data_IF_322186657581
#
_entry.id   IF_322186657581
#
_cell.length_a   1.000
_cell.length_b   1.000
_cell.length_c   1.000
_cell.angle_alpha   90.00
_cell.angle_beta   90.00
_cell.angle_gamma   90.00
#
_symmetry.space_group_name_H-M   'P 1'
#
loop_
_entity.id
_entity.type
_entity.pdbx_description
1 polymer ?
#
# COMPACT_ATOMS: atom_id res chain seq x y z
N UNK A 1 -17.90 -4.12 -51.79
CA UNK A 1 -17.96 -5.39 -51.04
C UNK A 1 -18.47 -4.53 -49.21
N UNK A 2 -19.28 -5.24 -48.87
CA UNK A 2 -20.22 -5.23 -47.39
C UNK A 2 -19.77 -4.82 -46.56
N UNK A 3 -19.58 -3.86 -45.93
CA UNK A 3 -19.56 -3.80 -44.25
C UNK A 3 -20.60 -4.47 -43.58
N UNK A 4 -20.40 -5.60 -42.53
CA UNK A 4 -21.11 -5.57 -41.71
C UNK A 4 -21.60 -5.09 -40.18
N UNK A 5 -22.37 -5.03 -39.90
CA UNK A 5 -23.14 -4.36 -39.07
C UNK A 5 -22.83 -4.70 -36.99
N UNK A 6 -23.64 -4.05 -36.54
CA UNK A 6 -23.46 -3.92 -35.28
C UNK A 6 -23.13 -5.18 -34.47
N UNK A 7 -21.90 -4.85 -33.23
CA UNK A 7 -22.20 -5.98 -32.37
C UNK A 7 -23.07 -6.26 -31.77
N UNK A 8 -24.17 -7.78 -31.58
CA UNK A 8 -25.08 -7.63 -30.67
C UNK A 8 -25.12 -7.35 -29.13
N UNK A 9 -25.60 -6.59 -28.93
CA UNK A 9 -26.20 -6.53 -27.51
C UNK A 9 -26.35 -8.18 -26.93
N UNK A 10 -25.33 -8.22 -25.68
CA UNK A 10 -25.87 -9.35 -24.73
C UNK A 10 -27.61 -9.47 -24.16
N UNK A 11 -28.23 -9.79 -24.99
CA UNK A 11 -29.34 -10.39 -24.30
C UNK A 11 -29.26 -11.80 -24.28
N UNK A 12 -29.28 -12.59 -23.22
CA UNK A 12 -29.61 -14.33 -23.38
C UNK A 12 -28.56 -14.61 -22.75
N UNK A 13 -28.08 -14.29 -21.00
CA UNK A 13 -27.46 -15.60 -20.02
C UNK A 13 -28.30 -16.07 -19.70
N UNK A 14 -28.39 -17.28 -19.22
CA UNK A 14 -29.74 -17.72 -18.30
C UNK A 14 -29.10 -17.99 -17.08
N UNK A 15 -29.93 -17.34 -16.28
CA UNK A 15 -29.65 -17.17 -14.72
C UNK A 15 -29.40 -18.49 -13.96
N UNK A 16 -28.76 -19.04 -14.12
CA UNK A 16 -28.31 -20.32 -13.28
C UNK A 16 -26.72 -20.69 -13.04
N UNK A 17 -26.15 -19.79 -13.19
CA UNK A 17 -25.09 -19.81 -12.59
C UNK A 17 -24.81 -18.51 -11.91
N UNK A 18 -24.99 -18.81 -10.49
CA UNK A 18 -24.72 -17.10 -9.13
C UNK A 18 -23.84 -17.82 -8.52
N UNK A 19 -23.09 -18.45 -8.76
CA UNK A 19 -21.96 -18.52 -7.39
C UNK A 19 -21.03 -17.95 -7.39
N UNK A 20 -21.35 -16.63 -6.03
CA UNK A 20 -20.16 -16.10 -5.35
C UNK A 20 -18.79 -15.49 -6.47
N UNK A 21 -19.58 -15.10 -7.63
CA UNK A 21 -18.17 -13.69 -8.24
C UNK A 21 -18.23 -12.59 -7.83
N UNK A 22 -17.72 -12.09 -7.56
CA UNK A 22 -17.53 -10.34 -6.62
C UNK A 22 -17.70 -9.88 -8.75
N UNK A 23 -18.68 -8.69 -8.70
CA UNK A 23 -18.56 -7.94 -10.02
C UNK A 23 -17.87 -7.00 -9.88
N UNK A 24 -16.51 -6.62 -10.59
CA UNK A 24 -16.24 -5.30 -10.90
C UNK A 24 -16.46 -4.75 -12.20
N UNK A 25 -16.93 -3.83 -12.25
CA UNK A 25 -17.07 -2.49 -13.09
C UNK A 25 -16.01 -2.24 -13.89
N UNK A 26 -16.13 -1.77 -15.19
CA UNK A 26 -15.10 -2.18 -16.23
C UNK A 26 -13.92 -0.42 -16.00
N UNK A 27 -14.35 0.53 -14.53
CA UNK A 27 -13.63 1.29 -14.06
C UNK A 27 -12.93 0.73 -13.10
N UNK A 28 -13.03 -0.44 -12.27
CA UNK A 28 -12.70 -1.62 -11.36
C UNK A 28 -13.33 -0.93 -10.18
N UNK A 29 -14.25 -0.50 -9.86
CA UNK A 29 -15.49 -0.63 -9.05
C UNK A 29 -15.89 -1.71 -8.24
N UNK A 30 -16.24 -2.26 -7.62
CA UNK A 30 -16.72 -3.38 -6.93
C UNK A 30 -18.80 -2.69 -7.12
N UNK A 31 -19.47 -3.13 -7.62
CA UNK A 31 -20.79 -3.07 -8.02
C UNK A 31 -21.06 -4.17 -7.17
N UNK A 32 -22.31 -3.46 -5.85
CA UNK A 32 -22.80 -4.61 -5.34
C UNK A 32 -23.25 -5.41 -5.46
N UNK A 33 -23.17 -6.65 -5.51
CA UNK A 33 -24.14 -7.52 -5.79
C UNK A 33 -25.51 -7.66 -4.98
N UNK A 34 -26.23 -8.14 -5.21
CA UNK A 34 -27.47 -8.25 -4.80
C UNK A 34 -27.63 -9.22 -3.99
N UNK A 35 -26.32 -9.73 -3.20
CA UNK A 35 -26.73 -10.65 -2.07
C UNK A 35 -27.26 -9.95 -0.59
N UNK A 36 -27.50 -10.48 -0.06
CA UNK A 36 -27.48 -10.09 1.64
C UNK A 36 -26.32 -9.70 2.48
N UNK A 37 -26.79 -8.45 2.78
CA UNK A 37 -25.93 -7.36 3.68
C UNK A 37 -24.86 -7.90 4.33
N UNK A 38 -24.96 -9.32 4.90
CA UNK A 38 -24.51 -9.92 6.06
C UNK A 38 -23.08 -10.65 5.55
N UNK A 39 -23.13 -11.00 4.14
CA UNK A 39 -22.37 -11.65 3.63
C UNK A 39 -21.01 -11.84 2.50
N UNK A 40 -21.78 -10.12 2.29
CA UNK A 40 -20.03 -9.28 1.61
C UNK A 40 -19.07 -8.68 2.28
N UNK A 41 -18.14 -9.26 2.66
CA UNK A 41 -17.00 -8.94 2.97
C UNK A 41 -16.60 -8.15 1.85
N UNK A 42 -16.56 -6.68 2.21
CA UNK A 42 -16.45 -6.05 0.93
C UNK A 42 -15.12 -5.32 0.94
N UNK A 43 -13.78 -5.34 0.53
CA UNK A 43 -12.17 -4.97 0.92
C UNK A 43 -12.39 -3.28 0.41
N UNK A 44 -12.49 -2.85 1.68
CA UNK A 44 -12.24 -1.26 1.20
C UNK A 44 -11.63 -0.47 -0.02
N UNK A 45 -11.80 -0.30 -0.88
CA UNK A 45 -10.88 0.21 -2.46
C UNK A 45 -10.68 1.80 -2.42
N UNK A 46 -11.73 2.38 -1.73
CA UNK A 46 -12.14 3.53 -2.13
C UNK A 46 -10.74 4.72 -1.42
N UNK A 47 -10.65 4.51 -0.36
CA UNK A 47 -9.53 4.99 0.56
C UNK A 47 -8.27 5.05 -0.14
N UNK A 48 -7.68 3.67 -0.81
CA UNK A 48 -6.69 3.90 -1.24
C UNK A 48 -5.91 4.79 -2.51
N UNK A 49 -5.40 4.98 -2.93
CA UNK A 49 -5.05 5.87 -3.97
C UNK A 49 -3.56 5.58 -4.63
N UNK A 50 -3.72 6.29 -5.54
CA UNK A 50 -2.58 5.64 -6.44
C UNK A 50 -1.57 7.03 -6.47
N UNK A 51 -0.53 6.80 -6.62
CA UNK A 51 0.54 8.19 -5.96
C UNK A 51 1.78 7.89 -6.97
N UNK A 52 1.74 9.05 -7.69
CA UNK A 52 2.79 9.46 -8.84
C UNK A 52 4.31 10.42 -8.22
N UNK A 53 5.15 9.87 -8.53
CA UNK A 53 6.34 10.85 -7.98
C UNK A 53 7.51 10.97 -8.86
N UNK A 54 7.35 11.87 -9.36
CA UNK A 54 8.84 12.49 -10.13
C UNK A 54 9.95 13.03 -8.99
N UNK A 55 11.14 11.82 -9.82
CA UNK A 55 12.68 12.36 -9.14
C UNK A 55 13.47 12.66 -9.64
N UNK A 56 14.50 13.56 -9.41
CA UNK A 56 15.36 14.46 -9.59
C UNK A 56 16.59 14.23 -9.11
N UNK A 57 17.33 12.91 -9.16
CA UNK A 57 18.29 12.93 -8.18
C UNK A 57 19.65 13.66 -9.12
N UNK A 58 20.67 13.94 -7.48
CA UNK A 58 21.51 14.16 -8.04
C UNK A 58 22.45 13.53 -8.95
N UNK A 59 23.51 14.57 -9.29
CA UNK A 59 24.75 13.35 -10.42
C UNK A 59 26.21 13.46 -9.79
N UNK A 60 26.37 12.39 -9.01
CA UNK A 60 27.59 12.61 -8.21
C UNK A 60 28.84 13.03 -9.19
N UNK A 61 28.61 12.48 -10.17
CA UNK A 61 30.06 12.69 -11.22
C UNK A 61 29.89 14.08 -11.71
N UNK A 62 28.92 14.93 -11.69
CA UNK A 62 28.50 16.49 -12.08
C UNK A 62 27.42 17.30 -11.09
N UNK A 63 28.71 17.47 -9.56
CA UNK A 63 27.79 17.95 -8.96
C UNK A 63 26.86 19.18 -8.94
N UNK A 64 26.86 19.78 -10.01
CA UNK A 64 25.94 21.15 -10.70
C UNK A 64 24.96 20.71 -11.65
N UNK A 65 24.69 19.42 -12.08
CA UNK A 65 23.74 19.10 -12.58
C UNK A 65 22.84 17.81 -11.80
N UNK A 66 21.97 17.93 -11.82
CA UNK A 66 21.24 16.69 -11.84
C UNK A 66 20.74 15.74 -12.67
N UNK A 67 20.56 14.47 -12.53
CA UNK A 67 20.05 13.56 -13.95
C UNK A 67 18.35 13.56 -14.64
N UNK A 68 18.51 13.28 -15.54
CA UNK A 68 17.10 12.74 -16.14
C UNK A 68 15.90 12.85 -15.14
N UNK A 69 14.92 13.28 -14.94
CA UNK A 69 13.49 13.04 -14.32
C UNK A 69 13.24 11.67 -14.93
N UNK A 70 12.48 11.18 -13.41
CA UNK A 70 12.56 9.95 -13.74
C UNK A 70 11.01 9.63 -13.27
N UNK A 71 10.02 9.36 -13.55
CA UNK A 71 8.95 8.64 -13.01
C UNK A 71 8.49 7.53 -12.20
N UNK A 72 8.14 7.46 -11.16
CA UNK A 72 7.31 6.43 -10.51
C UNK A 72 6.42 6.11 -9.90
N UNK A 73 5.96 5.35 -9.91
CA UNK A 73 4.16 5.00 -9.14
C UNK A 73 4.44 4.54 -8.11
N UNK A 74 3.21 4.28 -7.00
CA UNK A 74 3.21 3.50 -6.02
C UNK A 74 1.50 3.27 -5.46
N UNK A 75 0.92 2.71 -4.05
CA UNK A 75 0.00 2.90 -3.69
C UNK A 75 0.50 3.92 -2.41
N UNK A 76 -1.09 4.37 -2.12
CA UNK A 76 -1.32 4.53 -0.20
C UNK A 76 -2.75 4.75 -0.28
N UNK A 77 -2.68 5.31 1.06
CA UNK A 77 -4.59 4.92 1.60
C UNK A 77 -4.26 5.89 2.27
N UNK A 78 -6.11 6.21 2.53
CA UNK A 78 -6.27 7.30 3.67
C UNK A 78 -6.40 7.14 5.23
N UNK A 79 -5.99 7.72 5.85
CA UNK A 79 -5.74 7.69 7.43
C UNK A 79 -5.77 8.54 8.22
N UNK A 80 -6.70 8.74 9.64
CA UNK A 80 -6.65 9.51 10.50
C UNK A 80 -5.78 9.57 11.50
N UNK A 81 -4.87 10.47 12.05
CA UNK A 81 -4.11 10.56 12.35
C UNK A 81 -3.91 11.85 13.13
N UNK A 82 -3.79 12.55 14.82
CA UNK A 82 -3.85 13.63 15.52
C UNK A 82 -5.08 14.49 15.14
N UNK A 83 -6.62 13.69 14.44
CA UNK A 83 -7.05 14.53 14.26
C UNK A 83 -7.12 14.88 12.65
N UNK A 84 -5.95 14.36 11.32
CA UNK A 84 -6.04 15.34 10.59
C UNK A 84 -6.31 14.13 9.91
N UNK A 85 -6.34 14.53 8.27
CA UNK A 85 -6.24 13.30 7.22
C UNK A 85 -5.58 13.05 6.67
N UNK A 86 -4.83 12.17 6.19
CA UNK A 86 -3.20 12.00 5.58
C UNK A 86 -3.41 10.77 5.03
N UNK A 87 -2.31 11.00 3.27
CA UNK A 87 -2.47 9.22 3.01
C UNK A 87 -0.80 9.01 3.23
N UNK A 88 -0.67 7.87 3.92
CA UNK A 88 0.11 7.09 4.64
C UNK A 88 0.83 6.25 2.85
N UNK A 89 2.02 6.08 3.06
CA UNK A 89 2.90 5.21 1.35
C UNK A 89 3.93 4.83 2.03
N UNK A 90 4.96 4.45 1.47
CA UNK A 90 6.25 3.72 1.28
C UNK A 90 7.14 5.26 1.30
N UNK A 91 7.92 5.10 2.30
CA UNK A 91 9.25 6.26 2.05
C UNK A 91 9.95 6.17 0.62
N UNK A 92 10.17 5.21 0.26
CA UNK A 92 10.80 4.75 -1.17
C UNK A 92 9.92 5.52 -2.22
N UNK A 93 8.55 5.30 -2.22
CA UNK A 93 8.13 5.41 -3.06
C UNK A 93 7.98 7.32 -3.30
N UNK A 94 8.21 7.78 -2.50
CA UNK A 94 8.07 9.48 -2.62
C UNK A 94 9.55 10.14 -2.17
N UNK A 95 10.66 9.31 -1.86
CA UNK A 95 12.17 9.68 -1.48
C UNK A 95 12.60 10.62 -2.54
N UNK A 96 13.04 11.57 -2.67
CA UNK A 96 14.01 12.43 -3.52
C UNK A 96 12.97 12.80 -4.44
N UNK A 97 11.84 12.30 -4.41
CA UNK A 97 10.85 13.13 -5.24
C UNK A 97 10.77 14.93 -5.19
N UNK A 98 11.02 15.43 -6.36
CA UNK A 98 10.54 16.86 -6.74
C UNK A 98 9.10 16.98 -6.81
N UNK A 99 8.33 16.02 -6.72
CA UNK A 99 6.94 16.80 -7.38
C UNK A 99 6.40 15.40 -6.88
N UNK A 100 5.06 15.14 -6.06
CA UNK A 100 4.31 14.28 -5.55
C UNK A 100 2.54 14.42 -6.13
N UNK A 101 1.97 13.63 -6.70
CA UNK A 101 0.47 13.57 -6.38
C UNK A 101 -0.24 12.79 -6.45
N UNK A 102 -1.00 12.75 -6.38
CA UNK A 102 -2.18 11.53 -5.73
C UNK A 102 -3.49 11.82 -6.39
N UNK A 103 -4.14 10.23 -6.80
CA UNK A 103 -5.32 9.96 -7.46
C UNK A 103 -5.85 8.95 -6.61
N UNK A 104 -7.31 9.71 -6.24
CA UNK A 104 -8.60 8.55 -5.71
C UNK A 104 -8.94 7.76 -7.00
N UNK A 105 -9.14 6.48 -6.67
CA UNK A 105 -10.03 5.25 -7.51
C UNK A 105 -10.89 6.77 -7.94
N UNK A 106 -11.38 5.86 -9.14
CA UNK A 106 -12.91 6.32 -9.75
C UNK A 106 -12.57 7.34 -10.26
N UNK A 107 -11.72 8.86 -9.94
CA UNK A 107 -11.20 10.47 -10.25
C UNK A 107 -10.06 9.99 -11.06
N UNK A 108 -10.19 11.10 -12.42
CA UNK A 108 -9.39 11.40 -13.58
C UNK A 108 -7.97 12.10 -13.21
N UNK A 109 -8.59 13.38 -11.87
CA UNK A 109 -7.82 14.12 -11.45
C UNK A 109 -7.21 14.00 -10.55
N UNK A 110 -5.82 14.31 -10.70
CA UNK A 110 -4.76 14.23 -9.97
C UNK A 110 -4.31 15.30 -9.02
N UNK A 111 -4.27 15.44 -7.61
CA UNK A 111 -4.11 16.29 -6.68
C UNK A 111 -2.73 16.28 -6.21
N UNK A 112 -1.91 17.52 -5.65
CA UNK A 112 -0.72 17.73 -5.61
C UNK A 112 -0.84 17.29 -4.23
N UNK A 113 0.49 16.66 -3.60
CA UNK A 113 0.58 15.64 -2.46
C UNK A 113 2.44 16.81 -1.81
N UNK A 114 1.82 17.09 -0.73
CA UNK A 114 2.91 17.60 0.50
C UNK A 114 3.53 16.21 1.27
N UNK A 115 4.82 16.39 0.90
CA UNK A 115 5.57 15.29 2.41
C UNK A 115 5.65 16.07 3.19
N UNK A 116 4.84 15.40 4.56
CA UNK A 116 4.84 15.71 6.00
C UNK A 116 6.03 14.91 6.56
N UNK A 117 5.77 13.59 6.72
CA UNK A 117 6.92 13.04 7.61
C UNK A 117 7.34 11.72 6.34
N UNK A 118 8.87 11.23 6.77
CA UNK A 118 9.22 10.45 6.21
C UNK A 118 10.35 9.48 6.80
N UNK A 119 10.29 8.75 6.56
CA UNK A 119 11.33 7.72 7.57
C UNK A 119 11.61 6.56 6.70
N UNK A 120 13.09 6.80 6.54
CA UNK A 120 13.68 5.62 5.63
C UNK A 120 13.88 4.34 6.03
N UNK A 121 13.99 4.86 7.64
CA UNK A 121 14.52 3.58 8.40
C UNK A 121 13.26 2.22 8.48
N UNK A 122 12.36 2.40 8.60
CA UNK A 122 10.89 2.08 8.68
C UNK A 122 10.28 1.75 7.30
N UNK A 123 10.82 2.60 6.12
CA UNK A 123 9.98 2.36 4.44
C UNK A 123 8.90 3.49 4.73
N UNK A 124 8.49 4.31 5.48
CA UNK A 124 6.95 4.91 5.91
C UNK A 124 7.05 6.44 4.96
N UNK A 125 5.87 6.44 5.19
CA UNK A 125 5.81 8.34 4.80
C UNK A 125 4.97 8.41 4.45
N UNK A 126 4.31 9.78 5.32
CA UNK A 126 2.61 10.59 5.02
C UNK A 126 2.66 11.46 4.73
N UNK A 127 1.74 11.96 3.44
CA UNK A 127 1.48 13.20 2.75
C UNK A 127 0.55 13.65 3.52
N UNK A 128 0.09 15.01 2.84
CA UNK A 128 -0.98 16.12 3.05
C UNK A 128 -1.11 16.40 1.51
N UNK A 129 -2.49 16.62 1.43
CA UNK A 129 -3.38 17.35 0.28
C UNK A 129 -3.99 18.23 0.67
N UNK A 130 -3.75 19.82 0.63
CA UNK A 130 -4.31 20.47 0.81
C UNK A 130 -5.54 20.63 0.19
N UNK A 131 -5.89 20.18 -1.05
CA UNK A 131 -7.49 20.15 -1.55
C UNK A 131 -8.50 19.13 -0.60
N UNK A 132 -9.50 20.21 -0.31
CA UNK A 132 -10.39 19.75 0.58
C UNK A 132 -11.65 18.92 -0.58
N UNK A 133 -11.90 19.02 -1.79
CA UNK A 133 -12.09 18.45 -2.92
C UNK A 133 -11.36 17.37 -2.93
N UNK A 134 -10.36 16.27 -2.72
CA UNK A 134 -10.02 15.26 -2.63
C UNK A 134 -10.35 14.39 -1.36
N UNK A 135 -10.77 15.10 -0.14
CA UNK A 135 -10.83 14.33 0.79
C UNK A 135 -12.94 14.35 1.21
N UNK A 136 -13.34 14.69 0.10
CA UNK A 136 -15.01 14.81 0.10
C UNK A 136 -15.19 12.81 -0.35
N UNK A 137 -15.92 12.24 0.20
CA UNK A 137 -16.52 10.96 0.06
C UNK A 137 -15.45 9.82 0.46
N UNK A 138 -13.93 10.58 0.92
CA UNK A 138 -13.08 9.45 1.49
C UNK A 138 -13.64 9.24 2.78
N UNK A 139 -13.39 8.11 3.51
CA UNK A 139 -13.74 7.44 4.67
C UNK A 139 -12.43 6.74 4.75
N UNK A 140 -11.81 7.41 6.11
CA UNK A 140 -10.24 6.98 6.11
C UNK A 140 -10.52 5.38 6.76
N UNK A 141 -9.49 4.49 6.09
CA UNK A 141 -8.85 3.57 7.08
C UNK A 141 -8.58 3.14 8.47
N UNK A 142 -9.20 2.26 9.36
CA UNK A 142 -8.99 2.14 10.42
C UNK A 142 -7.86 0.98 10.60
N UNK A 143 -6.72 1.12 11.88
CA UNK A 143 -5.71 -0.21 12.32
C UNK A 143 -6.17 -0.92 12.66
N UNK A 144 -5.84 -2.16 12.63
CA UNK A 144 -6.24 -3.34 13.20
C UNK A 144 -5.34 -3.73 14.54
N UNK A 145 -5.44 -4.78 14.84
CA UNK A 145 -4.79 -5.78 15.35
C UNK A 145 -3.08 -6.75 14.67
N UNK A 146 -2.10 -6.98 15.11
CA UNK A 146 -1.48 -7.53 15.06
C UNK A 146 -2.03 -9.11 14.37
N UNK A 147 -1.82 -9.41 13.15
CA UNK A 147 -2.37 -10.96 12.59
C UNK A 147 -1.93 -11.71 13.49
N UNK A 148 -2.52 -13.38 13.31
CA UNK A 148 -1.88 -14.71 13.63
C UNK A 148 -1.09 -15.43 12.52
N UNK A 149 -0.66 -16.15 12.38
CA UNK A 149 -0.89 -17.18 10.93
C UNK A 149 -1.41 -17.66 10.69
N UNK A 150 -1.72 -17.83 9.53
CA UNK A 150 -3.23 -18.30 8.51
C UNK A 150 -3.60 -17.76 9.00
N UNK A 151 -4.17 -16.32 8.99
CA UNK A 151 -5.31 -15.11 8.83
C UNK A 151 -4.93 -14.70 7.66
N UNK A 152 -6.50 -14.55 6.80
CA UNK A 152 -6.55 -13.93 5.64
C UNK A 152 -5.86 -12.42 5.83
N UNK A 153 -5.62 -12.27 4.04
CA UNK A 153 -5.14 -10.88 3.98
C UNK A 153 -5.50 -10.50 2.52
N UNK A 154 -5.95 -9.62 2.03
CA UNK A 154 -6.25 -9.27 1.03
C UNK A 154 -5.02 -7.35 0.59
N UNK A 155 -4.20 -7.44 -0.04
CA UNK A 155 -3.15 -6.24 -0.44
C UNK A 155 -4.52 -5.74 -1.68
N UNK A 156 -4.09 -4.04 -1.02
CA UNK A 156 -5.10 -2.99 -2.13
C UNK A 156 -3.85 -2.23 -2.60
N UNK A 157 -4.10 -2.16 -4.15
CA UNK A 157 -2.86 -1.01 -4.67
C UNK A 157 -2.92 -0.97 -6.16
N UNK A 158 -2.41 -0.34 -6.34
CA UNK A 158 -2.17 0.05 -8.30
C UNK A 158 -0.97 -0.53 -8.70
N UNK A 159 -1.05 -1.91 -9.09
CA UNK A 159 0.61 -2.29 -9.86
C UNK A 159 0.76 -1.23 -11.22
N UNK A 160 2.14 -1.24 -11.93
CA UNK A 160 2.57 -0.60 -12.29
C UNK A 160 1.71 -1.40 -13.43
N UNK A 161 1.66 -0.83 -15.11
CA UNK A 161 1.03 -0.42 -16.31
C UNK A 161 -0.59 -0.79 -15.94
N UNK A 162 -1.40 -0.63 -15.26
CA UNK A 162 -2.76 -0.47 -14.79
C UNK A 162 -3.29 1.01 -13.98
N UNK A 163 -4.47 1.54 -14.65
CA UNK A 163 -4.90 3.00 -13.85
C UNK A 163 -6.15 1.85 -12.82
N UNK A 164 -6.31 0.92 -12.94
CA UNK A 164 -7.29 0.21 -11.93
C UNK A 164 -6.53 -0.01 -10.92
N UNK A 165 -7.58 0.08 -9.57
CA UNK A 165 -6.90 -0.96 -8.45
C UNK A 165 -6.89 -2.37 -8.45
N UNK A 166 -5.75 -3.21 -7.85
CA UNK A 166 -5.88 -4.34 -7.75
C UNK A 166 -5.58 -4.93 -6.41
N UNK A 167 -6.81 -5.96 -6.26
CA UNK A 167 -6.81 -6.59 -5.10
C UNK A 167 -6.44 -8.19 -5.06
N UNK A 168 -5.06 -8.46 -4.42
CA UNK A 168 -4.41 -9.29 -4.27
C UNK A 168 -4.40 -10.04 -3.11
N UNK A 169 -4.94 -11.55 -2.73
CA UNK A 169 -5.74 -11.87 -0.96
C UNK A 169 -4.71 -13.39 -1.41
N UNK A 170 -4.04 -13.53 -0.34
CA UNK A 170 -3.22 -14.41 0.35
C UNK A 170 -3.75 -14.66 1.84
N UNK A 171 -2.54 -15.49 2.64
CA UNK A 171 -2.29 -15.79 4.16
C UNK A 171 -1.17 -15.42 4.71
N UNK A 172 -1.40 -14.81 6.12
CA UNK A 172 0.08 -14.70 6.94
C UNK A 172 0.84 -15.87 7.28
N UNK A 173 1.57 -16.06 6.51
CA UNK A 173 2.91 -17.83 6.50
C UNK A 173 3.97 -17.11 7.52
N UNK A 174 4.57 -15.83 7.75
CA UNK A 174 5.28 -15.80 8.91
C UNK A 174 5.50 -14.53 9.30
N UNK A 175 6.03 -14.18 10.71
CA UNK A 175 6.24 -13.12 11.12
C UNK A 175 7.41 -13.00 11.83
N UNK A 176 8.45 -12.14 11.36
CA UNK A 176 9.90 -12.33 11.68
C UNK A 176 10.61 -10.87 11.91
N UNK A 177 12.15 -11.03 12.13
CA UNK A 177 12.70 -9.81 12.15
C UNK A 177 13.18 -10.07 10.56
N UNK A 178 12.89 -8.65 9.44
CA UNK A 178 13.58 -9.16 8.37
C UNK A 178 14.61 -7.84 8.08
N UNK A 179 15.60 -8.00 7.34
CA UNK A 179 16.05 -6.71 6.94
C UNK A 179 15.06 -6.00 5.77
N UNK A 180 15.12 -5.03 6.15
CA UNK A 180 14.58 -3.96 4.69
C UNK A 180 15.06 -3.71 3.93
N UNK A 181 14.82 -3.74 2.38
CA UNK A 181 15.96 -3.74 1.46
C UNK A 181 16.06 -2.46 1.51
N UNK A 182 15.16 -1.41 1.19
CA UNK A 182 15.43 0.15 1.46
C UNK A 182 16.81 0.88 2.11
N UNK A 183 16.68 0.53 3.54
CA UNK A 183 17.10 1.09 4.70
C UNK A 183 18.13 0.49 4.81
N UNK A 184 18.22 -1.04 4.97
CA UNK A 184 19.32 -2.33 5.62
C UNK A 184 18.70 -2.32 6.75
N UNK A 185 18.08 -1.92 7.31
CA UNK A 185 17.33 -2.03 9.34
C UNK A 185 16.96 -3.30 9.15
N UNK A 186 17.02 -4.21 10.55
CA UNK A 186 16.30 -5.21 10.68
C UNK A 186 15.04 -4.93 11.54
N UNK A 187 14.05 -5.01 10.87
CA UNK A 187 12.51 -4.73 11.68
C UNK A 187 11.63 -5.37 11.86
N UNK A 188 10.43 -5.37 12.54
CA UNK A 188 9.82 -6.47 12.39
C UNK A 188 8.77 -6.53 11.22
N UNK A 189 8.50 -7.45 10.18
CA UNK A 189 7.72 -7.62 8.84
C UNK A 189 6.46 -8.98 9.32
N UNK A 190 6.04 -8.94 8.49
CA UNK A 190 5.05 -10.27 8.26
C UNK A 190 5.30 -10.11 6.48
N UNK A 191 5.54 -11.68 6.30
CA UNK A 191 5.36 -12.60 4.93
C UNK A 191 4.45 -13.27 4.86
N UNK A 192 3.72 -12.82 3.50
CA UNK A 192 2.43 -13.33 3.15
C UNK A 192 3.04 -13.86 1.57
N UNK A 193 1.42 -14.98 1.40
CA UNK A 193 1.64 -15.38 -0.08
C UNK A 193 1.13 -14.79 -0.86
N UNK A 194 0.34 -13.59 -0.48
CA UNK A 194 -0.43 -12.68 -1.62
C UNK A 194 0.74 -12.03 -2.56
N UNK A 195 0.39 -11.94 -3.61
CA UNK A 195 1.26 -11.33 -4.95
C UNK A 195 1.82 -9.67 -4.63
N UNK A 196 2.39 -9.42 -4.16
CA UNK A 196 2.92 -7.98 -3.87
C UNK A 196 3.53 -7.35 -5.76
N UNK A 197 3.24 -6.23 -6.12
CA UNK A 197 3.94 -6.24 -7.65
C UNK A 197 4.41 -4.98 -7.76
N UNK A 198 5.34 -4.40 -7.94
CA UNK A 198 5.44 -3.08 -8.42
C UNK A 198 4.31 -2.20 -8.67
N UNK A 199 4.29 -1.22 -7.56
CA UNK A 199 3.27 -0.10 -7.75
C UNK A 199 2.30 -0.39 -6.40
N UNK A 200 2.01 -2.00 -6.29
CA UNK A 200 1.76 -1.67 -5.22
C UNK A 200 1.85 -1.78 -3.52
N UNK A 201 3.65 -1.13 -3.58
CA UNK A 201 4.31 -0.21 -2.46
C UNK A 201 3.45 0.77 -1.58
N UNK A 202 3.06 0.69 -0.89
CA UNK A 202 2.49 1.85 -0.17
C UNK A 202 1.24 0.96 0.20
N UNK A 203 0.65 0.08 -0.30
CA UNK A 203 -1.25 0.31 -0.24
C UNK A 203 -1.09 -0.72 1.18
N UNK A 204 -2.51 -0.95 1.16
CA UNK A 204 -2.80 -1.22 2.55
C UNK A 204 -3.10 -2.80 2.48
N UNK A 205 -2.40 -3.54 3.61
CA UNK A 205 -2.73 -4.97 3.67
C UNK A 205 -4.16 -5.34 4.70
N UNK A 206 -5.20 -5.80 4.56
CA UNK A 206 -6.59 -5.47 5.17
C UNK A 206 -6.64 -6.80 5.79
N UNK A 207 -7.61 -7.37 7.01
CA UNK A 207 -8.17 -8.42 7.07
C UNK A 207 -9.07 -8.09 6.62
N UNK A 208 -10.21 -9.24 7.30
CA UNK A 208 -11.50 -9.76 6.68
C UNK A 208 -12.67 -8.41 7.10
N UNK A 209 -11.98 -8.23 8.63
CA UNK A 209 -12.86 -7.02 9.35
C UNK A 209 -12.65 -5.61 8.43
N UNK A 210 -11.90 -5.34 7.62
CA UNK A 210 -11.89 -4.49 6.66
C UNK A 210 -10.84 -3.63 7.55
N UNK A 211 -9.64 -3.88 8.56
CA UNK A 211 -9.32 -3.25 9.00
C UNK A 211 -7.33 -3.18 8.67
N UNK A 212 -6.62 -2.03 8.50
CA UNK A 212 -5.46 -2.17 8.28
C UNK A 212 -4.84 -2.90 9.26
N UNK A 213 -4.39 -4.05 8.70
CA UNK A 213 -3.10 -4.95 9.48
C UNK A 213 -1.86 -4.63 9.52
N UNK A 214 -1.40 -4.26 7.85
CA UNK A 214 0.02 -3.74 7.25
C UNK A 214 0.12 -2.67 5.98
N UNK A 215 1.18 -2.69 5.72
CA UNK A 215 1.59 -1.79 4.52
C UNK A 215 2.68 -2.70 3.54
N UNK A 216 2.02 -2.95 2.41
CA UNK A 216 2.95 -3.50 1.16
C UNK A 216 4.46 -2.82 1.05
N UNK A 217 5.18 -3.78 1.21
CA UNK A 217 6.43 -2.56 1.16
C UNK A 217 7.86 -3.40 0.13
N UNK A 218 7.85 -4.38 -0.05
CA UNK A 218 9.01 -5.28 -1.00
C UNK A 218 8.27 -6.69 -1.49
N UNK A 219 8.53 -7.51 -2.32
CA UNK A 219 8.96 -8.63 -2.67
C UNK A 219 10.14 -9.22 -2.78
N UNK A 220 10.45 -10.57 -2.47
CA UNK A 220 12.03 -11.18 -2.39
C UNK A 220 11.59 -11.70 -3.96
N UNK A 221 12.71 -10.72 -4.86
CA UNK A 221 13.08 -10.69 -6.28
C UNK A 221 13.51 -12.36 -6.91
N UNK A 222 13.72 -13.03 -6.12
CA UNK A 222 14.13 -14.54 -6.34
C UNK A 222 13.57 -15.71 -6.06
N UNK A 223 11.79 -15.40 -5.40
CA UNK A 223 10.94 -16.51 -4.99
C UNK A 223 9.52 -15.80 -5.04
N UNK A 224 8.73 -16.90 -6.13
CA UNK A 224 7.39 -16.65 -6.70
C UNK A 224 6.56 -16.33 -5.65
N UNK A 225 5.83 -15.81 -5.32
CA UNK A 225 4.96 -15.42 -4.02
C UNK A 225 4.68 -14.83 -2.76
N UNK A 226 6.64 -14.92 -2.57
CA UNK A 226 6.99 -13.93 -1.42
C UNK A 226 6.58 -12.25 -1.13
N UNK A 227 5.57 -11.83 -0.36
CA UNK A 227 5.77 -10.68 -0.37
C UNK A 227 6.14 -10.63 1.02
N UNK A 228 6.67 -9.03 1.47
CA UNK A 228 6.57 -8.86 2.87
C UNK A 228 5.89 -7.59 3.21
N UNK A 229 5.08 -7.45 4.43
CA UNK A 229 4.55 -6.12 4.91
C UNK A 229 4.95 -5.88 6.32
N UNK A 230 4.79 -4.32 6.34
CA UNK A 230 5.13 -3.89 7.03
C UNK A 230 4.28 -3.37 8.16
N UNK A 231 4.15 -4.29 9.62
CA UNK A 231 3.28 -4.23 10.63
C UNK A 231 2.87 -3.25 11.30
N UNK A 232 1.57 -3.36 11.51
CA UNK A 232 0.92 -1.66 12.66
C UNK A 232 1.47 -1.69 13.48
N UNK A 233 2.33 -2.11 14.44
CA UNK A 233 3.03 -1.86 15.74
C UNK A 233 4.32 -0.85 14.70
N UNK A 234 4.84 -1.32 13.67
CA UNK A 234 5.68 -0.41 13.37
C UNK A 234 4.95 1.11 12.52
N UNK A 235 3.91 0.94 11.97
CA UNK A 235 3.13 2.19 11.42
C UNK A 235 3.00 3.18 12.77
N UNK A 236 2.52 2.44 13.66
CA UNK A 236 2.30 3.35 14.83
C UNK A 236 3.62 3.90 15.59
N UNK A 237 4.26 3.28 15.89
CA UNK A 237 5.30 4.13 15.77
C UNK A 237 5.61 4.94 15.19
N UNK A 238 6.14 4.75 13.92
CA UNK A 238 6.23 6.21 12.72
C UNK A 238 5.33 7.15 12.88
N UNK A 239 4.04 7.10 13.28
CA UNK A 239 3.49 7.76 13.02
C UNK A 239 3.30 8.60 14.73
N UNK A 240 3.59 7.78 15.72
CA UNK A 240 3.49 8.17 17.14
C UNK A 240 5.25 9.31 17.39
N UNK A 241 6.09 8.41 16.71
CA UNK A 241 7.63 8.88 17.04
C UNK A 241 8.00 10.11 16.42
N UNK A 242 7.69 11.38 17.08
CA UNK A 242 8.30 12.74 16.66
C UNK A 242 9.64 12.94 18.08
N UNK A 243 10.57 14.24 16.76
CA UNK A 243 11.61 14.58 18.07
C UNK A 243 11.05 16.15 18.73
N UNK A 244 11.66 16.12 20.14
CA UNK A 244 11.39 16.90 20.30
C UNK A 244 11.56 18.66 19.77
N UNK A 245 10.82 19.75 19.45
CA UNK A 245 10.58 20.56 18.93
C UNK A 245 10.64 20.58 16.87
N UNK A 246 10.92 19.04 16.43
CA UNK A 246 10.87 18.82 15.52
C UNK A 246 10.00 17.91 14.66
N UNK A 247 8.34 18.31 14.62
CA UNK A 247 7.64 17.26 14.37
C UNK A 247 7.28 16.29 13.55
N UNK A 248 8.32 17.08 12.23
CA UNK A 248 8.59 16.26 10.98
C UNK A 248 9.74 15.18 10.75
N UNK A 249 10.17 15.24 12.35
CA UNK A 249 11.77 14.40 12.12
C UNK A 249 11.38 12.95 12.67
N UNK A 250 11.88 11.87 12.48
CA UNK A 250 11.30 10.88 13.29
C UNK A 250 12.61 10.37 14.24
N UNK A 251 12.50 10.14 15.07
CA UNK A 251 13.58 9.93 16.43
C UNK A 251 14.28 8.29 15.74
N UNK A 252 13.31 7.40 15.09
CA UNK A 252 13.79 6.26 14.43
C UNK A 252 13.87 5.10 15.75
N UNK A 253 14.18 3.75 15.27
CA UNK A 253 14.34 2.46 16.44
C UNK A 253 15.86 2.35 16.58
N UNK A 254 15.11 2.00 18.04
CA UNK A 254 16.12 1.77 19.26
C UNK A 254 17.11 0.79 18.90
N UNK A 255 18.56 0.61 18.70
CA UNK A 255 18.92 -0.59 18.82
C UNK A 255 19.96 -0.42 19.72
N UNK A 256 19.98 -1.63 20.49
CA UNK A 256 21.09 -2.65 21.37
C UNK A 256 22.27 -2.80 21.14
N UNK A 257 22.75 -2.61 19.53
CA UNK A 257 23.66 -2.38 19.13
C UNK A 257 23.89 -4.18 19.52
N UNK A 258 23.69 -5.02 20.15
CA UNK A 258 24.19 -6.87 20.61
C UNK A 258 23.54 -7.31 19.45
N UNK A 259 24.58 -8.43 18.88
CA UNK A 259 24.20 -9.55 18.36
C UNK A 259 23.60 -10.51 19.25
N UNK A 260 22.64 -11.50 19.31
CA UNK A 260 21.97 -12.86 19.83
C UNK A 260 22.40 -13.60 18.86
N UNK A 261 22.40 -15.02 19.77
CA UNK A 261 22.32 -16.16 19.33
C UNK A 261 21.40 -17.08 20.03
N UNK A 262 19.98 -17.76 19.05
CA UNK A 262 19.74 -18.70 20.38
C UNK A 262 20.47 -20.03 20.61
N UNK A 263 20.92 -20.24 21.69
CA UNK A 263 21.78 -21.15 22.27
C UNK A 263 20.67 -22.65 21.71
N UNK A 264 21.23 -23.75 20.68
CA UNK A 264 20.33 -24.71 20.56
C UNK A 264 20.84 -25.90 22.11
N UNK A 265 19.77 -26.01 22.26
CA UNK A 265 20.20 -27.05 23.86
C UNK A 265 20.95 -28.37 22.66
N UNK A 266 22.16 -28.83 23.14
CA UNK A 266 23.15 -29.66 23.01
C UNK A 266 21.67 -30.91 22.96
N UNK A 267 22.04 -31.69 21.95
CA UNK A 267 21.12 -33.10 21.84
C UNK A 267 21.84 -34.30 23.03
N UNK A 268 21.12 -34.24 23.73
CA UNK A 268 20.98 -35.43 25.13
C UNK A 268 21.71 -36.98 24.51
#
# INVERSE_FOLDING_TARGET
MRCRGPLAVAEDIPAAERDGARTVDIYGRVVACDTDPAEAECVPSEPVVKVYSVHSSQNPWMPWSNKAQEESTGSGFSIRHDGRLCVLTNAHVVADATYVEVRKAGDARKYVATRVKVSHECDLATLAVEDERFWEGVEPLSFGSMPSLQDEVSVVGYPEGGEGVSITQGVVSRIEIQRYVHSGTSLLAIQIDAAINPGNSGGPAIDGSGDVISVAFQNQQESQNIGYVIPVPTIRHFLDDSKPGQPHKCAGFCSLGVFWQVRQPLPS
#
